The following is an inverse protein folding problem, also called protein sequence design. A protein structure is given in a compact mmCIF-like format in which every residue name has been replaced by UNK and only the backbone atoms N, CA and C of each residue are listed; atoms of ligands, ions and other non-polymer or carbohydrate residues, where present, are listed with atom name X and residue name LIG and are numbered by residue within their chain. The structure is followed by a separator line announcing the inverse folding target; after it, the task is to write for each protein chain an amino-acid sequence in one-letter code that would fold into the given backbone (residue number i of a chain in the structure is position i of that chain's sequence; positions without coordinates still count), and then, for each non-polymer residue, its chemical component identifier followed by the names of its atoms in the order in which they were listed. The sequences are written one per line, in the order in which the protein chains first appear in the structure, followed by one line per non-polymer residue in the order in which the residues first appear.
data_IF_444026286060
#
_entry.id   IF_444026286060
#
_cell.length_a   1.000
_cell.length_b   1.000
_cell.length_c   1.000
_cell.angle_alpha   90.00
_cell.angle_beta   90.00
_cell.angle_gamma   90.00
#
_symmetry.space_group_name_H-M   'P 1'
#
loop_
_entity.id
_entity.type
_entity.pdbx_description
1 polymer ?
#
# COMPACT_ATOMS: atom_id res chain seq x y z
N UNK A 1 23.25 2.84 -8.34
CA UNK A 1 23.99 3.81 -7.45
C UNK A 1 24.66 2.68 -6.66
N UNK A 2 23.81 1.99 -6.12
CA UNK A 2 24.35 0.64 -5.35
C UNK A 2 25.20 -0.35 -5.80
N UNK A 3 25.09 -0.25 -7.40
CA UNK A 3 25.78 -1.73 -7.85
C UNK A 3 25.98 -1.38 -8.80
N UNK A 4 25.99 -0.28 -9.51
CA UNK A 4 26.55 0.49 -10.85
C UNK A 4 25.90 -0.72 -12.22
N UNK A 5 25.33 -1.60 -11.80
CA UNK A 5 25.12 -2.62 -12.73
C UNK A 5 23.34 -3.01 -12.91
N UNK A 6 22.40 -3.41 -13.80
CA UNK A 6 21.28 -3.34 -14.26
C UNK A 6 21.30 -4.95 -13.88
N UNK A 7 22.14 -6.25 -13.53
CA UNK A 7 21.94 -7.39 -13.36
C UNK A 7 21.67 -7.57 -11.80
N UNK A 8 22.29 -6.55 -11.49
CA UNK A 8 21.47 -6.79 -9.67
C UNK A 8 20.45 -5.83 -9.65
N UNK A 9 19.07 -5.78 -10.66
CA UNK A 9 18.16 -5.19 -10.37
C UNK A 9 16.75 -6.07 -8.77
N UNK A 10 16.67 -7.35 -9.45
CA UNK A 10 16.22 -8.45 -8.47
C UNK A 10 16.74 -8.00 -6.95
N UNK A 11 17.87 -8.28 -6.94
CA UNK A 11 18.89 -8.10 -5.34
C UNK A 11 18.09 -6.48 -4.73
N UNK A 12 18.68 -5.40 -5.37
CA UNK A 12 18.32 -4.50 -4.79
C UNK A 12 16.38 -4.10 -4.85
N UNK A 13 15.48 -4.45 -5.26
CA UNK A 13 14.31 -4.58 -5.16
C UNK A 13 13.91 -5.36 -4.05
N UNK A 14 14.58 -6.75 -3.87
CA UNK A 14 14.54 -6.98 -2.34
C UNK A 14 15.01 -6.58 -1.44
N UNK A 15 15.91 -5.89 -1.44
CA UNK A 15 16.99 -4.85 -0.09
C UNK A 15 16.52 -4.01 0.14
N UNK A 16 15.58 -3.16 -0.96
CA UNK A 16 14.46 -2.13 -0.58
C UNK A 16 13.17 -2.27 -0.62
N UNK A 17 13.17 -3.46 -0.02
CA UNK A 17 11.69 -4.03 0.25
C UNK A 17 10.61 -3.57 -0.01
N UNK A 18 10.72 -3.49 -1.59
CA UNK A 18 9.21 -2.74 -2.36
C UNK A 18 8.37 -3.68 -2.46
N UNK A 19 8.21 -4.51 -2.27
CA UNK A 19 6.54 -5.12 -2.47
C UNK A 19 5.05 -4.77 -1.27
N UNK A 20 4.62 -4.83 -1.72
CA UNK A 20 2.86 -4.96 -0.77
C UNK A 20 2.95 -5.14 0.02
N UNK A 21 3.14 -6.46 0.82
CA UNK A 21 3.49 -7.36 2.11
C UNK A 21 4.72 -6.71 2.79
N UNK A 22 6.07 -5.60 2.38
CA UNK A 22 7.00 -5.76 3.16
C UNK A 22 6.65 -3.94 3.44
N UNK A 23 5.60 -3.56 2.53
CA UNK A 23 5.27 -2.17 2.96
C UNK A 23 4.18 -1.99 4.35
N UNK A 24 3.32 -3.27 4.04
CA UNK A 24 2.14 -3.64 4.84
C UNK A 24 3.08 -3.65 6.19
N UNK A 25 4.12 -4.73 6.34
CA UNK A 25 5.06 -4.87 7.44
C UNK A 25 5.64 -3.70 8.05
N UNK A 26 5.80 -3.07 7.02
CA UNK A 26 6.69 -1.70 8.09
C UNK A 26 5.62 -0.70 8.50
N UNK A 27 4.28 -0.64 7.98
CA UNK A 27 3.11 0.10 8.18
C UNK A 27 2.91 1.50 7.19
N UNK A 28 3.45 1.17 6.19
CA UNK A 28 3.34 2.35 5.35
C UNK A 28 2.25 2.02 4.76
N UNK A 29 1.33 0.58 4.39
CA UNK A 29 0.46 0.84 3.79
C UNK A 29 -0.41 0.14 4.45
N UNK A 30 -1.98 0.16 4.62
CA UNK A 30 -2.81 -0.61 5.33
C UNK A 30 -3.68 -1.39 4.74
N UNK A 31 -3.66 -1.77 3.83
CA UNK A 31 -4.18 -2.85 3.05
C UNK A 31 -3.81 -3.29 1.82
N UNK A 32 -3.29 -4.47 1.30
CA UNK A 32 -3.30 -4.95 0.21
C UNK A 32 -4.73 -5.19 -0.39
N UNK A 33 -4.68 -5.04 -1.66
CA UNK A 33 -6.19 -5.80 -2.39
C UNK A 33 -5.51 -6.44 -3.23
N UNK A 34 -6.14 -7.38 -3.15
CA UNK A 34 -5.65 -8.71 -4.00
C UNK A 34 -6.13 -8.64 -5.59
N UNK A 35 -5.65 -9.36 -6.40
CA UNK A 35 -5.49 -9.78 -8.07
C UNK A 35 -5.87 -10.56 -8.62
N UNK A 36 -6.75 -10.55 -9.43
CA UNK A 36 -6.95 -11.95 -10.18
C UNK A 36 -5.92 -12.74 -10.11
N UNK A 37 -6.89 -14.20 -10.42
CA UNK A 37 -5.34 -15.22 -10.71
C UNK A 37 -4.60 -14.60 -12.19
N UNK A 38 -3.13 -14.66 -12.05
CA UNK A 38 -2.32 -14.13 -13.43
C UNK A 38 -2.21 -12.68 -13.49
N UNK A 39 -3.07 -11.89 -12.18
CA UNK A 39 -2.92 -10.32 -12.22
C UNK A 39 -4.03 -9.72 -13.12
N UNK A 40 -3.46 -8.13 -12.49
CA UNK A 40 -4.89 -7.44 -12.93
C UNK A 40 -5.24 -7.32 -14.09
N UNK A 41 -3.81 -7.19 -15.10
CA UNK A 41 -4.17 -6.86 -16.54
C UNK A 41 -5.10 -7.90 -17.24
N UNK A 42 -5.40 -9.42 -16.76
CA UNK A 42 -6.24 -10.29 -17.24
C UNK A 42 -7.22 -10.37 -16.98
N UNK A 43 -7.92 -9.58 -15.80
CA UNK A 43 -9.18 -9.42 -15.59
C UNK A 43 -9.51 -8.19 -15.39
N UNK A 44 -8.74 -7.13 -15.82
CA UNK A 44 -8.83 -5.51 -15.67
C UNK A 44 -10.82 -5.10 -14.47
N UNK A 45 -11.76 -5.91 -14.85
CA UNK A 45 -13.18 -5.71 -14.65
C UNK A 45 -12.77 -6.02 -12.96
N UNK A 46 -12.86 -7.02 -13.42
CA UNK A 46 -12.61 -8.33 -11.21
C UNK A 46 -11.46 -7.05 -10.25
N UNK A 47 -10.53 -6.78 -11.25
CA UNK A 47 -9.64 -6.06 -10.87
C UNK A 47 -10.27 -4.68 -9.83
N UNK A 48 -10.60 -4.01 -10.92
CA UNK A 48 -11.59 -2.64 -10.64
C UNK A 48 -12.56 -2.82 -9.66
N UNK A 49 -13.59 -3.90 -9.67
CA UNK A 49 -14.43 -4.58 -8.96
C UNK A 49 -13.67 -4.16 -7.43
N UNK A 50 -13.10 -5.18 -7.44
CA UNK A 50 -11.74 -5.46 -5.90
C UNK A 50 -11.46 -4.16 -5.57
N UNK A 51 -10.78 -3.16 -6.01
CA UNK A 51 -10.02 -1.97 -5.75
C UNK A 51 -11.38 -0.49 -4.90
N UNK A 52 -12.28 -0.91 -6.18
CA UNK A 52 -13.61 0.00 -5.86
C UNK A 52 -14.42 -0.63 -4.37
N UNK A 53 -14.70 -1.79 -3.94
CA UNK A 53 -15.20 -2.23 -3.24
C UNK A 53 -13.74 -2.00 -1.50
N UNK A 54 -12.86 -2.05 -2.04
CA UNK A 54 -11.95 -1.47 -1.18
C UNK A 54 -11.69 -0.30 -0.31
N UNK A 55 -11.95 0.53 -1.34
CA UNK A 55 -12.10 2.08 -1.56
C UNK A 55 -13.20 2.34 -0.89
N UNK A 56 -14.32 1.73 -1.16
CA UNK A 56 -15.87 1.99 -0.40
C UNK A 56 -15.93 1.91 1.16
N UNK A 57 -15.41 0.42 1.44
CA UNK A 57 -14.91 0.08 3.00
C UNK A 57 -13.96 1.34 3.70
N UNK A 58 -13.07 2.05 3.03
CA UNK A 58 -12.24 2.63 3.76
C UNK A 58 -12.86 4.12 4.26
N UNK A 59 -13.47 4.47 2.89
CA UNK A 59 -14.75 5.75 3.24
C UNK A 59 -15.48 5.53 4.17
N UNK A 60 -16.52 4.57 4.06
CA UNK A 60 -17.38 4.05 4.75
C UNK A 60 -17.12 4.20 6.36
N UNK A 61 -15.32 3.84 6.67
CA UNK A 61 -15.07 3.91 8.14
C UNK A 61 -14.55 5.23 8.80
N UNK A 62 -14.13 5.66 7.21
CA UNK A 62 -13.15 7.05 7.71
C UNK A 62 -14.47 8.25 8.07
N UNK A 63 -15.47 8.45 6.81
CA UNK A 63 -16.51 9.45 6.79
C UNK A 63 -17.69 9.28 8.64
N UNK A 64 -17.58 8.45 9.86
CA UNK A 64 -17.49 8.42 10.77
C UNK A 64 -16.83 8.81 11.77
N UNK A 65 -15.72 9.66 11.15
CA UNK A 65 -14.75 10.31 12.18
C UNK A 65 -14.71 11.53 11.99
N UNK A 66 -14.62 12.01 13.28
CA UNK A 66 -14.90 13.80 13.17
C UNK A 66 -13.64 14.04 12.51
N UNK A 67 -13.95 15.89 11.28
CA UNK A 67 -12.67 16.00 10.73
C UNK A 67 -11.27 16.34 11.45
N UNK A 68 -11.59 16.72 12.60
CA UNK A 68 -10.49 17.35 13.48
C UNK A 68 -9.34 15.82 14.43
N UNK A 69 -9.85 14.78 14.39
CA UNK A 69 -9.48 13.42 14.65
C UNK A 69 -8.71 12.75 13.40
N UNK A 70 -9.23 13.00 11.81
CA UNK A 70 -8.50 12.80 10.98
C UNK A 70 -7.72 13.27 10.71
N UNK A 71 -7.67 14.73 11.19
CA UNK A 71 -6.31 15.38 10.83
C UNK A 71 -5.23 14.61 11.80
N UNK A 72 -5.45 14.48 13.37
CA UNK A 72 -4.70 13.95 13.47
C UNK A 72 -4.03 12.47 13.82
N UNK A 73 -5.32 11.98 13.71
CA UNK A 73 -4.66 10.34 12.66
C UNK A 73 -3.62 10.38 11.85
N UNK A 74 -4.03 10.99 10.99
CA UNK A 74 -3.22 11.60 9.79
C UNK A 74 -1.53 11.54 9.80
N UNK A 75 -1.56 12.54 10.96
CA UNK A 75 -0.22 13.51 11.32
C UNK A 75 0.43 12.15 12.03
N UNK A 76 -0.22 11.70 13.21
CA UNK A 76 0.16 10.33 14.13
C UNK A 76 0.63 9.10 12.76
N UNK A 77 -0.07 9.04 11.71
CA UNK A 77 0.53 7.93 10.87
C UNK A 77 1.50 8.55 10.52
N UNK A 78 2.32 9.50 9.58
CA UNK A 78 3.06 10.21 8.99
C UNK A 78 3.93 10.28 9.76
N UNK A 79 4.45 10.62 11.25
CA UNK A 79 5.39 10.45 12.33
C UNK A 79 5.49 8.98 12.24
N UNK A 80 4.78 8.26 12.59
CA UNK A 80 5.08 6.62 12.66
C UNK A 80 5.88 6.20 11.97
N UNK A 81 6.04 6.51 10.26
CA UNK A 81 6.13 5.91 9.23
C UNK A 81 7.66 5.90 9.39
N UNK A 82 8.54 5.18 9.80
CA UNK A 82 10.46 5.37 9.81
C UNK A 82 11.20 5.76 11.22
N UNK A 83 9.63 5.75 12.35
CA UNK A 83 10.33 6.09 13.84
C UNK A 83 10.82 5.00 14.37
N UNK A 84 10.88 3.31 13.35
CA UNK A 84 11.30 2.13 14.27
C UNK A 84 12.60 1.94 13.21
#
# INVERSE_FOLDING_TARGET
ILWRTAEKAPEAAEAMKVTAQHLERLGVIDRIVPEPVGGAHRDPAGAAAALGKAIGEELDRLVQIAPEQLRRMREDRFLAIGAN
#
